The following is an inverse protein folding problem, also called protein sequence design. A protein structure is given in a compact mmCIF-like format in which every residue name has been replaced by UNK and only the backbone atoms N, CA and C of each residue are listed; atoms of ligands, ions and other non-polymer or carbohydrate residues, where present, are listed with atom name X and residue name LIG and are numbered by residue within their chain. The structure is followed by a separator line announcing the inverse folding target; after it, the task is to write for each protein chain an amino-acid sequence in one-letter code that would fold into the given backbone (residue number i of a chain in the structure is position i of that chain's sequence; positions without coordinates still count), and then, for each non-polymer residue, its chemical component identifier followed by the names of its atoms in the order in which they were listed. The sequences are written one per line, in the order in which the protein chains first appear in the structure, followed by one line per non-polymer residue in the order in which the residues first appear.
data_IF_356010851504
#
_entry.id   IF_356010851504
#
_cell.length_a   1.000
_cell.length_b   1.000
_cell.length_c   1.000
_cell.angle_alpha   90.00
_cell.angle_beta   90.00
_cell.angle_gamma   90.00
#
_symmetry.space_group_name_H-M   'P 1'
#
loop_
_entity.id
_entity.type
_entity.pdbx_description
1 polymer ?
#
# COMPACT_ATOMS: atom_id res chain seq x y z
N UNK A 1 -37.44 -24.58 -27.97
CA UNK A 1 -37.95 -23.54 -27.16
C UNK A 1 -37.71 -24.52 -25.88
N UNK A 2 -36.62 -23.69 -24.63
CA UNK A 2 -36.59 -23.89 -23.71
C UNK A 2 -36.80 -22.75 -22.55
N UNK A 3 -38.14 -23.15 -21.45
CA UNK A 3 -38.76 -21.98 -20.84
C UNK A 3 -37.04 -21.89 -19.85
N UNK A 4 -37.02 -20.93 -18.84
CA UNK A 4 -35.60 -20.54 -18.21
C UNK A 4 -36.21 -20.99 -17.12
N UNK A 5 -35.01 -21.16 -16.37
CA UNK A 5 -35.34 -22.14 -14.70
C UNK A 5 -34.71 -20.87 -13.84
N UNK A 6 -35.86 -20.83 -12.93
CA UNK A 6 -34.92 -19.57 -11.60
C UNK A 6 -35.17 -20.88 -10.68
N UNK A 7 -33.67 -20.42 -9.91
CA UNK A 7 -33.70 -21.11 -8.90
C UNK A 7 -34.33 -20.55 -7.16
N UNK A 8 -35.11 -21.17 -6.44
CA UNK A 8 -35.75 -20.97 -5.50
C UNK A 8 -34.84 -20.69 -4.63
N UNK A 9 -34.75 -19.65 -3.66
CA UNK A 9 -33.94 -19.24 -2.24
C UNK A 9 -34.29 -20.21 -1.27
N UNK A 10 -33.20 -21.05 -1.04
CA UNK A 10 -33.10 -21.99 0.51
C UNK A 10 -33.28 -21.19 1.67
N UNK A 11 -34.07 -20.62 2.54
CA UNK A 11 -33.92 -20.01 3.15
C UNK A 11 -33.06 -21.12 4.54
N UNK A 12 -32.03 -21.14 4.98
CA UNK A 12 -30.97 -21.69 5.70
C UNK A 12 -31.02 -20.81 6.80
N UNK A 13 -31.59 -21.70 8.38
CA UNK A 13 -31.41 -21.13 9.36
C UNK A 13 -30.36 -21.40 9.78
N UNK A 14 -29.32 -20.76 10.20
CA UNK A 14 -28.51 -21.34 10.99
C UNK A 14 -28.77 -21.30 12.85
N UNK A 15 -28.54 -21.83 13.26
CA UNK A 15 -28.40 -22.44 14.44
C UNK A 15 -26.89 -21.85 15.26
N UNK A 16 -26.41 -20.98 15.32
CA UNK A 16 -25.11 -21.11 16.75
C UNK A 16 -24.69 -21.40 17.34
N UNK A 17 -23.86 -22.51 17.04
CA UNK A 17 -22.81 -23.46 18.28
C UNK A 17 -21.72 -22.29 19.19
N UNK A 18 -21.72 -21.64 19.75
CA UNK A 18 -20.48 -20.83 20.79
C UNK A 18 -19.90 -21.67 20.49
N UNK A 19 -18.66 -22.58 20.41
CA UNK A 19 -17.77 -23.07 21.09
C UNK A 19 -16.74 -21.85 20.56
N UNK A 20 -15.88 -20.89 21.81
CA UNK A 20 -14.69 -20.65 21.56
C UNK A 20 -13.62 -20.45 23.00
N UNK A 21 -12.66 -21.06 23.07
CA UNK A 21 -11.69 -21.20 24.36
C UNK A 21 -10.94 -19.58 24.42
N UNK A 22 -10.73 -19.79 26.43
CA UNK A 22 -9.84 -18.94 26.40
C UNK A 22 -8.77 -19.16 26.00
N UNK A 23 -8.24 -17.99 26.05
CA UNK A 23 -6.84 -16.99 26.26
C UNK A 23 -6.83 -15.78 26.74
N UNK A 24 -6.21 -15.22 27.93
CA UNK A 24 -5.93 -14.46 28.88
C UNK A 24 -5.32 -12.56 28.03
N UNK A 25 -6.15 -11.83 28.76
CA UNK A 25 -4.80 -11.09 28.96
C UNK A 25 -5.03 -9.36 29.48
N UNK A 26 -5.22 -9.01 30.89
CA UNK A 26 -4.97 -8.07 31.30
C UNK A 26 -5.96 -6.66 31.09
N UNK A 27 -6.53 -6.50 32.28
CA UNK A 27 -6.85 -5.04 32.73
C UNK A 27 -6.12 -4.19 33.37
N UNK A 28 -5.99 -3.23 32.66
CA UNK A 28 -5.16 -1.83 33.50
C UNK A 28 -6.44 -1.19 34.61
N UNK A 29 -6.21 -1.53 35.49
CA UNK A 29 -7.15 -0.32 36.83
C UNK A 29 -6.16 0.65 36.63
N UNK A 30 -6.55 1.91 36.86
CA UNK A 30 -6.47 3.74 37.60
C UNK A 30 -7.70 3.42 38.74
N UNK A 31 -7.76 2.91 39.93
CA UNK A 31 -8.21 3.42 40.69
C UNK A 31 -8.22 4.78 41.22
N UNK A 32 -9.13 5.20 41.54
CA UNK A 32 -9.80 6.64 42.69
C UNK A 32 -11.19 6.23 42.41
N UNK A 33 -11.89 5.94 43.76
CA UNK A 33 -11.57 5.72 45.02
C UNK A 33 -13.41 5.40 45.64
N UNK A 34 -13.23 4.58 46.98
CA UNK A 34 -14.44 4.84 47.30
C UNK A 34 -15.16 3.51 48.13
N UNK A 35 -14.63 2.71 49.02
CA UNK A 35 -15.67 2.23 50.23
C UNK A 35 -15.83 0.66 49.75
N UNK A 36 -15.37 -0.12 50.50
CA UNK A 36 -15.70 -1.37 50.48
C UNK A 36 -16.51 -1.65 51.93
N UNK A 37 -17.64 -2.38 52.18
CA UNK A 37 -17.55 -3.22 52.94
C UNK A 37 -18.66 -4.55 53.04
N UNK A 38 -17.95 -5.60 53.32
CA UNK A 38 -18.86 -7.09 53.56
C UNK A 38 -19.85 -7.55 53.37
N UNK A 39 -19.57 -8.51 53.20
CA UNK A 39 -20.51 -9.92 53.16
C UNK A 39 -20.52 -10.36 54.57
N UNK A 40 -22.63 -10.54 55.20
CA UNK A 40 -22.66 -11.56 56.25
C UNK A 40 -24.17 -12.34 55.68
N UNK A 41 -23.68 -13.62 55.10
CA UNK A 41 -25.00 -14.28 54.98
C UNK A 41 -25.31 -15.11 56.36
N UNK A 42 -26.96 -14.85 56.52
CA UNK A 42 -27.42 -15.64 57.40
C UNK A 42 -29.37 -15.69 56.77
N UNK A 43 -29.44 -16.43 56.97
CA UNK A 43 -31.05 -17.02 56.82
C UNK A 43 -31.94 -16.45 58.17
N UNK A 44 -33.20 -16.47 57.72
CA UNK A 44 -34.01 -15.65 58.61
C UNK A 44 -35.48 -15.50 57.82
N UNK A 45 -36.73 -16.03 57.78
CA UNK A 45 -38.15 -15.81 57.64
C UNK A 45 -38.70 -14.85 58.96
N UNK A 46 -38.72 -13.65 58.21
CA UNK A 46 -39.71 -12.50 59.81
C UNK A 46 -40.73 -11.77 58.63
N UNK A 47 -42.03 -11.53 59.11
CA UNK A 47 -42.81 -10.80 58.09
C UNK A 47 -42.78 -9.47 58.60
N UNK A 48 -43.64 -8.85 57.56
CA UNK A 48 -44.07 -7.66 57.51
C UNK A 48 -43.24 -6.29 57.68
N UNK A 49 -43.78 -5.01 56.99
CA UNK A 49 -44.63 -4.05 56.54
C UNK A 49 -44.54 -3.71 55.30
N UNK A 50 -45.43 -2.90 54.29
CA UNK A 50 -45.30 -1.58 53.56
C UNK A 50 -44.83 -1.58 52.00
N UNK A 51 -45.89 -1.89 51.22
CA UNK A 51 -46.16 -0.98 50.02
C UNK A 51 -46.82 -1.74 48.91
N UNK A 52 -47.86 -1.57 48.97
CA UNK A 52 -48.49 -1.80 47.70
C UNK A 52 -48.30 -0.67 46.41
N UNK A 53 -46.88 -0.39 46.31
CA UNK A 53 -46.80 0.67 44.85
C UNK A 53 -47.29 -0.35 43.70
N UNK A 54 -47.67 -0.23 43.34
CA UNK A 54 -48.68 -0.81 41.32
C UNK A 54 -47.25 -0.39 41.20
N UNK A 55 -46.75 -1.40 40.12
CA UNK A 55 -46.01 -1.65 39.22
C UNK A 55 -46.93 -1.82 38.01
N UNK A 56 -47.43 -0.41 37.78
CA UNK A 56 -47.59 -0.59 36.32
C UNK A 56 -46.79 -0.81 35.49
N UNK A 57 -46.76 -2.56 34.36
CA UNK A 57 -45.94 -2.94 33.46
C UNK A 57 -46.39 -1.98 32.78
N UNK A 58 -44.90 -1.66 32.47
CA UNK A 58 -44.75 -0.74 30.76
C UNK A 58 -45.24 -1.92 30.25
N UNK A 59 -46.00 -1.66 28.79
CA UNK A 59 -46.18 -2.76 28.03
C UNK A 59 -44.79 -2.82 27.45
N UNK A 60 -44.70 -4.00 27.26
CA UNK A 60 -43.48 -4.71 26.15
C UNK A 60 -43.55 -3.71 24.98
N UNK A 61 -42.47 -3.31 24.81
CA UNK A 61 -42.39 -2.42 23.14
C UNK A 61 -42.81 -3.82 22.01
N UNK A 62 -43.68 -2.96 21.43
CA UNK A 62 -43.98 -3.93 20.53
C UNK A 62 -43.31 -3.88 19.42
N UNK A 63 -42.38 -4.89 19.60
CA UNK A 63 -41.48 -5.39 18.44
C UNK A 63 -42.07 -5.49 17.01
N UNK A 64 -42.33 -4.33 16.25
CA UNK A 64 -42.90 -4.29 15.03
C UNK A 64 -41.92 -4.89 14.25
N UNK A 65 -42.19 -6.37 13.57
CA UNK A 65 -40.92 -6.54 12.47
C UNK A 65 -41.17 -5.92 11.78
N UNK A 66 -39.72 -5.34 10.66
CA UNK A 66 -39.70 -4.64 9.91
C UNK A 66 -40.25 -4.89 8.83
N UNK A 67 -41.34 -4.01 8.31
CA UNK A 67 -42.56 -3.46 7.07
C UNK A 67 -41.73 -4.24 6.26
N UNK A 68 -42.01 -5.79 5.53
CA UNK A 68 -41.49 -6.19 4.54
C UNK A 68 -42.23 -5.50 3.09
N UNK A 69 -41.39 -4.89 2.50
CA UNK A 69 -42.27 -3.88 1.30
C UNK A 69 -43.30 -4.67 0.33
N UNK A 70 -44.98 -4.13 0.07
CA UNK A 70 -45.57 -5.07 -0.19
C UNK A 70 -45.11 -5.58 -1.21
N UNK A 71 -45.50 -6.53 -1.96
CA UNK A 71 -45.10 -7.42 -2.69
C UNK A 71 -45.47 -6.76 -4.28
N UNK A 72 -46.30 -6.59 -4.31
CA UNK A 72 -46.69 -5.48 -5.73
C UNK A 72 -45.73 -4.47 -5.58
N UNK A 73 -44.99 -3.58 -4.75
CA UNK A 73 -43.71 -3.03 -4.97
C UNK A 73 -42.40 -3.89 -5.13
N UNK A 74 -42.18 -4.76 -4.61
CA UNK A 74 -41.44 -5.57 -5.13
C UNK A 74 -41.11 -6.19 -6.81
N UNK A 75 -42.51 -6.55 -7.23
CA UNK A 75 -42.36 -6.98 -8.54
C UNK A 75 -41.98 -5.52 -9.54
N UNK A 76 -43.10 -4.16 -8.81
CA UNK A 76 -42.43 -3.19 -9.65
C UNK A 76 -41.18 -2.53 -9.40
N UNK A 77 -40.55 -2.78 -8.58
CA UNK A 77 -38.68 -2.27 -8.80
C UNK A 77 -38.15 -3.33 -9.55
N UNK A 78 -38.38 -4.57 -9.14
CA UNK A 78 -37.93 -5.85 -10.56
C UNK A 78 -37.91 -5.32 -11.70
N UNK A 79 -39.12 -4.62 -12.21
CA UNK A 79 -39.31 -4.41 -13.76
C UNK A 79 -38.88 -3.03 -13.81
N UNK A 80 -38.45 -2.31 -12.99
CA UNK A 80 -37.25 -0.88 -13.25
C UNK A 80 -35.96 -1.36 -13.11
N UNK A 81 -35.44 -2.39 -12.42
CA UNK A 81 -34.47 -2.85 -13.13
C UNK A 81 -34.65 -3.35 -14.55
N UNK A 82 -35.01 -4.08 -14.86
CA UNK A 82 -35.59 -4.74 -16.10
C UNK A 82 -35.13 -3.88 -16.97
N UNK A 83 -36.20 -2.87 -16.83
CA UNK A 83 -36.21 -1.62 -18.01
C UNK A 83 -35.20 -0.93 -17.86
N UNK A 84 -34.32 -0.43 -16.84
CA UNK A 84 -33.01 0.28 -16.89
C UNK A 84 -31.88 -0.93 -17.29
N UNK A 85 -31.98 -2.13 -17.47
CA UNK A 85 -31.40 -3.24 -18.69
C UNK A 85 -31.53 -2.77 -19.84
N UNK A 86 -32.68 -3.14 -20.06
CA UNK A 86 -32.89 -2.91 -21.30
C UNK A 86 -32.91 -1.63 -22.19
N UNK A 87 -32.65 -0.21 -21.52
CA UNK A 87 -32.18 0.96 -21.75
C UNK A 87 -30.88 1.17 -21.82
N UNK A 88 -30.27 0.60 -21.27
CA UNK A 88 -28.80 0.78 -21.13
C UNK A 88 -28.00 -0.52 -21.86
N UNK A 89 -28.76 -1.78 -22.53
CA UNK A 89 -28.22 -2.29 -23.42
C UNK A 89 -28.51 -1.86 -24.95
N UNK A 90 -29.53 -0.67 -25.03
CA UNK A 90 -29.81 -0.12 -25.96
C UNK A 90 -28.79 1.75 -26.31
N UNK A 91 -27.77 1.53 -25.33
CA UNK A 91 -27.22 2.91 -25.27
C UNK A 91 -28.06 3.84 -24.58
N UNK A 92 -29.15 3.90 -24.63
CA UNK A 92 -29.77 5.00 -23.21
C UNK A 92 -29.46 5.29 -21.89
N UNK A 93 -28.03 4.93 -21.89
CA UNK A 93 -27.61 5.34 -20.59
C UNK A 93 -28.61 6.26 -19.23
N UNK A 94 -29.00 7.50 -19.89
CA UNK A 94 -29.61 8.34 -18.89
C UNK A 94 -31.40 7.88 -18.25
N UNK A 95 -31.65 6.89 -19.59
CA UNK A 95 -33.26 6.15 -18.93
C UNK A 95 -33.11 5.24 -18.17
N UNK A 96 -31.69 4.45 -18.24
CA UNK A 96 -31.47 3.25 -17.58
C UNK A 96 -31.00 3.52 -15.69
N UNK A 97 -30.60 5.07 -16.00
CA UNK A 97 -30.49 5.45 -14.51
C UNK A 97 -31.81 5.86 -14.06
N UNK A 98 -32.46 6.74 -14.87
CA UNK A 98 -33.81 6.82 -14.42
C UNK A 98 -34.50 5.81 -13.65
N UNK A 99 -34.55 4.45 -14.31
CA UNK A 99 -35.28 3.56 -13.93
C UNK A 99 -34.78 2.85 -12.75
N UNK A 100 -32.79 2.46 -13.01
CA UNK A 100 -32.63 2.26 -11.48
C UNK A 100 -32.53 3.15 -10.40
N UNK A 101 -32.73 4.66 -10.56
CA UNK A 101 -32.84 5.24 -9.14
C UNK A 101 -34.79 4.86 -8.62
N UNK A 102 -35.33 4.58 -9.79
CA UNK A 102 -36.86 4.25 -9.24
C UNK A 102 -37.10 2.94 -8.55
N UNK A 103 -35.71 1.73 -8.94
CA UNK A 103 -35.59 0.60 -8.10
C UNK A 103 -35.55 1.15 -7.29
N UNK A 104 -34.21 1.95 -7.06
CA UNK A 104 -33.46 2.05 -5.51
C UNK A 104 -34.38 2.67 -4.52
N UNK A 105 -35.20 3.53 -5.21
CA UNK A 105 -36.26 4.23 -4.21
C UNK A 105 -37.57 3.13 -3.53
N UNK A 106 -37.17 2.11 -3.87
CA UNK A 106 -38.24 0.92 -3.30
C UNK A 106 -37.34 0.43 -2.54
N UNK A 107 -36.42 -0.46 -3.16
CA UNK A 107 -35.19 -1.43 -2.43
C UNK A 107 -33.91 -0.32 -2.70
N UNK A 108 -33.57 0.21 -1.26
CA UNK A 108 -32.40 0.73 -1.66
C UNK A 108 -31.01 -0.05 -1.07
N UNK A 109 -31.24 -1.27 -0.76
CA UNK A 109 -30.06 -2.42 -0.63
C UNK A 109 -30.20 -3.37 -1.29
N UNK A 110 -29.80 -3.06 -2.99
CA UNK A 110 -29.64 -3.75 -3.87
C UNK A 110 -28.45 -3.17 -4.04
N UNK A 111 -27.70 -4.12 -3.93
CA UNK A 111 -26.14 -4.20 -4.84
C UNK A 111 -26.08 -4.42 -6.47
N UNK A 112 -27.23 -4.86 -7.01
CA UNK A 112 -26.78 -4.97 -8.54
C UNK A 112 -26.89 -3.91 -9.13
N UNK A 113 -28.18 -3.38 -8.51
CA UNK A 113 -28.96 -2.11 -9.20
C UNK A 113 -27.80 -0.96 -8.73
N UNK A 114 -26.92 -0.90 -7.41
CA UNK A 114 -26.03 0.19 -7.30
C UNK A 114 -24.69 0.01 -8.75
N UNK A 115 -24.21 -1.48 -8.55
CA UNK A 115 -23.34 -1.85 -10.14
C UNK A 115 -23.63 -1.53 -11.36
N UNK A 116 -24.76 -1.52 -11.59
CA UNK A 116 -25.63 -1.13 -12.96
C UNK A 116 -25.40 0.09 -13.18
N UNK A 117 -26.18 0.73 -12.32
CA UNK A 117 -26.23 2.69 -12.20
C UNK A 117 -24.94 3.10 -12.44
N UNK A 118 -23.79 2.40 -11.40
CA UNK A 118 -22.25 3.07 -11.44
C UNK A 118 -22.23 2.72 -12.88
N UNK A 119 -21.80 1.72 -13.67
CA UNK A 119 -21.93 1.40 -15.26
C UNK A 119 -21.80 2.57 -15.82
N UNK A 120 -23.43 3.07 -15.70
CA UNK A 120 -24.19 4.09 -16.58
C UNK A 120 -23.60 5.19 -16.37
N UNK A 121 -23.40 5.52 -14.77
CA UNK A 121 -23.24 6.89 -14.36
C UNK A 121 -21.52 7.36 -15.36
N UNK A 122 -20.68 6.06 -15.24
CA UNK A 122 -19.31 6.21 -15.72
C UNK A 122 -19.61 6.40 -17.45
N UNK A 123 -20.68 5.95 -18.39
CA UNK A 123 -20.67 5.40 -19.21
C UNK A 123 -20.83 7.45 -20.04
N UNK A 124 -22.08 7.92 -18.70
CA UNK A 124 -22.09 9.42 -19.12
C UNK A 124 -21.43 10.25 -18.49
N UNK A 125 -19.83 10.18 -17.87
CA UNK A 125 -18.71 10.93 -17.46
C UNK A 125 -18.61 10.66 -15.65
N UNK A 126 -19.76 10.41 -15.22
CA UNK A 126 -19.94 11.24 -13.52
C UNK A 126 -19.22 9.89 -13.05
N UNK A 127 -18.15 10.45 -12.99
CA UNK A 127 -17.04 9.56 -12.35
C UNK A 127 -17.25 9.31 -10.77
N UNK A 128 -17.14 10.37 -10.02
CA UNK A 128 -17.83 10.72 -8.83
C UNK A 128 -18.71 9.75 -8.36
N UNK A 129 -19.93 9.92 -9.09
CA UNK A 129 -21.29 9.07 -8.84
C UNK A 129 -21.38 8.05 -9.12
N UNK A 130 -20.12 7.41 -9.81
CA UNK A 130 -20.24 6.14 -10.36
C UNK A 130 -19.23 5.34 -8.86
N UNK A 131 -18.58 6.21 -8.54
CA UNK A 131 -17.75 5.73 -7.42
C UNK A 131 -18.33 5.24 -6.53
N UNK A 132 -19.05 6.24 -6.11
CA UNK A 132 -20.33 6.58 -4.83
C UNK A 132 -21.10 5.34 -5.05
N UNK A 133 -21.68 4.90 -6.78
CA UNK A 133 -22.50 3.52 -6.32
C UNK A 133 -21.58 2.20 -6.34
N UNK A 134 -19.92 2.55 -6.86
CA UNK A 134 -19.44 0.83 -6.80
C UNK A 134 -19.12 0.71 -5.15
N UNK A 135 -19.09 1.55 -4.57
CA UNK A 135 -18.93 2.08 -2.49
C UNK A 135 -19.86 1.39 -2.35
N UNK A 136 -21.65 1.61 -2.56
CA UNK A 136 -22.82 1.44 -2.02
C UNK A 136 -22.82 -0.29 -2.21
N UNK A 137 -22.18 -0.65 -3.49
CA UNK A 137 -22.50 -1.72 -4.19
C UNK A 137 -21.60 -2.96 -3.39
N UNK A 138 -20.20 -2.44 -2.79
CA UNK A 138 -18.84 -2.95 -2.05
C UNK A 138 -19.42 -3.37 -0.77
N UNK A 139 -20.39 -2.29 -0.24
CA UNK A 139 -20.49 -2.00 1.16
C UNK A 139 -21.64 -2.97 1.42
N UNK A 140 -22.84 -3.45 0.52
CA UNK A 140 -24.08 -4.22 0.73
C UNK A 140 -23.41 -5.59 0.64
N UNK A 141 -22.56 -5.68 -0.48
CA UNK A 141 -22.06 -7.04 -0.74
C UNK A 141 -20.44 -7.07 -0.94
N UNK A 142 -19.91 -7.34 0.35
CA UNK A 142 -18.65 -7.49 0.16
C UNK A 142 -17.52 -8.24 -0.82
N UNK A 143 -18.45 -9.66 -0.83
CA UNK A 143 -17.69 -10.17 -2.28
C UNK A 143 -18.70 -9.82 -3.67
N UNK A 144 -18.92 -9.03 -3.97
CA UNK A 144 -19.05 -8.84 -5.66
C UNK A 144 -17.97 -8.00 -6.07
N UNK A 145 -17.16 -9.31 -6.52
CA UNK A 145 -15.71 -8.71 -7.32
C UNK A 145 -15.93 -7.93 -8.41
N UNK A 146 -17.01 -8.13 -9.22
CA UNK A 146 -16.76 -7.25 -10.28
C UNK A 146 -17.04 -5.37 -9.78
N UNK A 147 -18.28 -5.40 -8.75
CA UNK A 147 -18.23 -3.93 -8.40
C UNK A 147 -16.73 -3.52 -7.33
N UNK A 148 -16.09 -4.87 -6.76
CA UNK A 148 -14.12 -4.03 -6.33
C UNK A 148 -13.55 -3.81 -7.99
N UNK A 149 -13.83 -4.49 -8.94
CA UNK A 149 -12.91 -3.82 -9.83
C UNK A 149 -13.49 -2.79 -10.70
N UNK A 150 -14.83 -2.84 -10.83
CA UNK A 150 -15.53 -1.44 -11.00
C UNK A 150 -14.92 -0.10 -10.53
N UNK A 151 -15.75 -0.40 -9.27
CA UNK A 151 -14.48 0.53 -7.64
C UNK A 151 -13.48 1.01 -7.82
N UNK A 152 -12.49 0.02 -8.29
CA UNK A 152 -10.61 0.23 -8.56
C UNK A 152 -10.80 1.28 -9.90
N UNK A 153 -11.30 1.07 -10.92
CA UNK A 153 -11.43 1.77 -11.88
C UNK A 153 -11.22 3.00 -11.87
N UNK A 154 -12.56 3.21 -11.17
CA UNK A 154 -13.03 4.82 -11.18
C UNK A 154 -11.98 5.60 -10.25
N UNK A 155 -11.32 4.77 -9.20
CA UNK A 155 -10.59 5.07 -8.15
C UNK A 155 -9.43 5.85 -9.28
N UNK A 156 -8.91 4.73 -10.20
CA UNK A 156 -7.73 5.09 -10.97
C UNK A 156 -7.59 6.31 -11.71
N UNK A 157 -8.86 6.62 -12.41
CA UNK A 157 -9.19 7.63 -13.34
C UNK A 157 -9.48 9.35 -12.48
N UNK A 158 -9.65 9.15 -10.77
CA UNK A 158 -9.36 9.77 -10.11
C UNK A 158 -8.05 10.13 -9.34
N UNK A 159 -6.82 9.08 -9.89
CA UNK A 159 -4.97 8.95 -9.46
C UNK A 159 -5.27 8.96 -8.33
N UNK A 160 -6.47 7.62 -7.69
CA UNK A 160 -6.24 6.96 -6.17
C UNK A 160 -5.58 5.79 -6.50
N UNK A 161 -4.47 6.30 -6.65
CA UNK A 161 -3.42 4.59 -7.08
C UNK A 161 -3.67 3.49 -6.03
N UNK A 162 -3.29 3.59 -5.04
CA UNK A 162 -3.02 2.85 -3.96
C UNK A 162 -4.56 2.26 -3.50
N UNK A 163 -5.42 3.16 -3.69
CA UNK A 163 -6.92 2.71 -3.39
C UNK A 163 -7.38 1.93 -4.44
N UNK A 164 -7.21 2.00 -5.70
CA UNK A 164 -7.37 1.50 -6.70
C UNK A 164 -7.04 -0.15 -6.85
N UNK A 165 -5.17 -0.08 -6.44
CA UNK A 165 -4.57 -1.38 -6.04
C UNK A 165 -5.65 -2.51 -5.30
N UNK A 166 -6.05 -1.77 -4.05
CA UNK A 166 -6.42 -2.23 -2.97
C UNK A 166 -7.83 -3.28 -3.39
N UNK A 167 -8.34 -2.41 -4.33
CA UNK A 167 -9.57 -2.44 -4.86
C UNK A 167 -9.84 -3.67 -5.96
N UNK A 168 -8.53 -3.69 -6.79
CA UNK A 168 -8.26 -4.61 -7.59
C UNK A 168 -7.78 -5.63 -6.58
N UNK A 169 -7.47 -5.78 -5.80
CA UNK A 169 -6.43 -7.45 -5.02
C UNK A 169 -7.82 -7.95 -4.02
N UNK A 170 -9.10 -6.73 -3.85
CA UNK A 170 -9.96 -7.38 -2.93
C UNK A 170 -10.59 -7.82 -4.11
N UNK A 171 -10.69 -7.39 -5.39
CA UNK A 171 -11.84 -8.54 -6.17
C UNK A 171 -10.94 -10.13 -6.55
N UNK A 172 -9.20 -9.38 -6.64
CA UNK A 172 -9.01 -10.69 -7.32
C UNK A 172 -8.95 -12.31 -5.90
N UNK A 173 -9.05 -11.43 -4.43
CA UNK A 173 -9.13 -12.39 -3.46
C UNK A 173 -9.95 -12.98 -3.46
N UNK A 174 -11.17 -12.71 -3.91
CA UNK A 174 -12.60 -13.40 -4.07
C UNK A 174 -12.71 -14.22 -5.49
N UNK A 175 -12.25 -13.60 -6.58
CA UNK A 175 -12.00 -14.63 -8.32
C UNK A 175 -10.30 -13.95 -8.73
N UNK A 176 -9.67 -15.09 -7.76
CA UNK A 176 -8.63 -14.86 -8.67
C UNK A 176 -8.05 -15.02 -10.24
N UNK A 177 -9.14 -15.53 -11.04
CA UNK A 177 -8.94 -15.49 -12.81
C UNK A 177 -9.81 -14.92 -12.96
N UNK A 178 -10.06 -13.47 -12.31
CA UNK A 178 -11.01 -12.58 -13.32
C UNK A 178 -9.86 -11.48 -13.82
N UNK A 179 -9.79 -11.68 -15.53
CA UNK A 179 -8.42 -11.43 -16.17
C UNK A 179 -8.73 -9.49 -15.92
N UNK A 180 -10.17 -8.81 -16.09
CA UNK A 180 -9.97 -7.47 -16.09
C UNK A 180 -9.67 -7.31 -14.67
N UNK A 181 -9.74 -7.61 -13.78
CA UNK A 181 -9.07 -6.94 -12.67
C UNK A 181 -7.27 -7.35 -12.77
N UNK A 182 -7.13 -8.62 -13.20
CA UNK A 182 -5.32 -8.35 -13.56
C UNK A 182 -5.13 -7.50 -14.15
N UNK A 183 -5.51 -7.28 -15.46
CA UNK A 183 -4.78 -6.28 -16.19
C UNK A 183 -5.13 -5.10 -15.99
N UNK A 184 -5.99 -4.58 -15.04
CA UNK A 184 -6.33 -2.89 -14.56
C UNK A 184 -5.22 -2.72 -13.69
N UNK A 185 -5.27 -3.97 -12.43
CA UNK A 185 -3.74 -4.30 -11.20
C UNK A 185 -3.03 -3.58 -11.95
N UNK A 186 -2.31 -4.47 -12.86
CA UNK A 186 -0.90 -4.16 -14.07
C UNK A 186 -1.01 -3.03 -13.93
N UNK A 187 -1.73 -2.28 -14.55
CA UNK A 187 -1.51 -1.01 -15.42
C UNK A 187 -1.27 -0.34 -14.37
N UNK A 188 -2.29 -0.38 -13.45
CA UNK A 188 -2.28 0.99 -12.50
C UNK A 188 -0.83 0.53 -11.38
N UNK A 189 -0.30 -0.70 -11.41
CA UNK A 189 0.85 -0.44 -10.80
C UNK A 189 2.09 -0.23 -11.43
N UNK A 190 2.14 -0.71 -13.03
CA UNK A 190 2.79 0.30 -13.66
C UNK A 190 3.25 1.63 -13.95
N UNK A 191 1.79 2.07 -14.17
CA UNK A 191 1.85 3.79 -13.26
C UNK A 191 2.08 4.38 -12.27
N UNK A 192 1.74 4.16 -11.36
CA UNK A 192 2.17 3.96 -9.69
C UNK A 192 3.52 4.18 -9.61
N UNK A 193 4.29 2.90 -10.45
CA UNK A 193 5.67 2.69 -10.30
C UNK A 193 6.67 4.19 -10.76
N UNK A 194 5.89 3.99 -12.43
CA UNK A 194 6.47 5.20 -13.06
C UNK A 194 6.64 6.40 -12.20
N UNK A 195 5.66 7.07 -11.71
CA UNK A 195 5.20 8.05 -11.21
C UNK A 195 6.25 8.44 -10.10
N UNK A 196 6.23 7.02 -8.87
CA UNK A 196 6.80 7.07 -7.70
C UNK A 196 8.87 6.78 -8.13
N UNK A 197 8.99 6.25 -8.68
CA UNK A 197 10.21 6.24 -9.88
C UNK A 197 10.62 7.27 -9.95
N UNK A 198 9.84 8.71 -10.69
CA UNK A 198 10.21 9.79 -10.95
C UNK A 198 11.13 10.54 -9.83
N UNK A 199 9.47 10.59 -8.51
CA UNK A 199 9.50 11.35 -7.42
C UNK A 199 10.83 10.92 -6.66
N UNK A 200 11.22 9.00 -6.23
CA UNK A 200 12.36 9.55 -5.73
C UNK A 200 13.72 9.67 -6.63
N UNK A 201 13.48 9.74 -8.18
CA UNK A 201 14.34 10.65 -8.72
C UNK A 201 14.48 12.11 -8.11
N UNK A 202 13.71 12.39 -8.54
CA UNK A 202 13.93 13.74 -8.41
C UNK A 202 14.01 14.84 -6.56
N UNK A 203 13.77 13.84 -5.68
CA UNK A 203 14.37 13.72 -4.28
C UNK A 203 15.64 13.74 -4.21
N UNK A 204 16.20 12.82 -5.13
CA UNK A 204 17.76 12.10 -5.22
C UNK A 204 18.16 14.00 -5.60
N UNK A 205 17.87 13.74 -6.65
CA UNK A 205 18.55 15.37 -7.41
C UNK A 205 18.52 16.53 -6.37
N UNK A 206 17.50 17.09 -5.35
CA UNK A 206 16.85 18.21 -4.57
C UNK A 206 17.91 17.76 -3.80
N UNK A 207 18.02 16.61 -3.18
CA UNK A 207 19.12 16.58 -1.42
C UNK A 207 20.48 16.25 -2.35
N UNK A 208 21.02 17.03 -3.09
CA UNK A 208 23.06 16.84 -3.34
C UNK A 208 23.50 17.57 -2.43
N UNK A 209 22.79 18.26 -1.34
CA UNK A 209 23.64 18.51 -0.41
C UNK A 209 23.66 17.21 1.00
N UNK A 210 24.46 17.75 1.50
CA UNK A 210 24.84 16.25 2.78
C UNK A 210 24.42 16.17 4.00
N UNK A 211 23.09 16.89 3.67
CA UNK A 211 22.53 17.19 5.39
C UNK A 211 20.87 16.54 5.56
N UNK A 212 20.47 16.23 4.22
CA UNK A 212 19.36 15.07 4.63
C UNK A 212 18.69 13.79 3.89
N UNK A 213 19.66 12.87 4.17
CA UNK A 213 19.29 11.80 3.13
C UNK A 213 17.79 10.76 4.09
N UNK A 214 18.38 11.10 5.05
CA UNK A 214 16.92 9.88 5.92
C UNK A 214 15.25 10.70 5.57
N UNK A 215 14.81 12.12 5.18
CA UNK A 215 13.96 12.08 3.96
C UNK A 215 13.48 11.75 2.87
N UNK A 216 14.65 11.00 2.31
CA UNK A 216 14.61 9.94 1.31
C UNK A 216 14.07 9.23 1.44
N UNK A 217 14.51 7.99 3.05
CA UNK A 217 14.25 6.65 2.66
C UNK A 217 12.45 6.42 2.73
N UNK A 218 11.26 7.29 3.31
CA UNK A 218 10.43 6.95 3.48
C UNK A 218 9.81 6.85 1.57
N UNK A 219 10.36 7.50 0.75
CA UNK A 219 10.31 7.54 -0.53
C UNK A 219 10.83 6.23 -1.47
N UNK A 220 11.94 5.81 -1.22
CA UNK A 220 12.55 4.95 -1.59
C UNK A 220 11.70 3.32 -0.80
N UNK A 221 11.28 3.51 0.18
CA UNK A 221 10.57 2.08 0.87
C UNK A 221 9.62 2.42 0.18
N UNK A 222 8.67 3.35 -0.26
CA UNK A 222 7.48 3.32 -0.91
C UNK A 222 7.47 2.76 -2.25
N UNK A 223 8.71 2.95 -3.20
CA UNK A 223 9.03 2.49 -4.16
C UNK A 223 9.14 0.63 -4.01
N UNK A 224 10.09 0.62 -3.10
CA UNK A 224 10.25 -0.81 -3.21
C UNK A 224 9.03 -1.78 -2.23
N UNK A 225 8.31 -1.25 -1.68
CA UNK A 225 7.24 -2.08 -1.61
C UNK A 225 6.07 -2.10 -2.61
N UNK A 226 6.26 -1.44 -3.55
CA UNK A 226 5.52 -1.88 -4.98
C UNK A 226 6.67 -2.56 -5.74
N UNK A 227 7.78 -2.05 -5.79
CA UNK A 227 8.55 -3.22 -6.94
C UNK A 227 9.62 -3.73 -5.98
N UNK A 228 10.10 -4.78 -5.17
CA UNK A 228 10.59 -5.17 -4.66
C UNK A 228 12.24 -5.90 -5.64
N UNK A 229 12.22 -5.76 -6.56
CA UNK A 229 13.12 -6.33 -7.29
C UNK A 229 13.85 -4.90 -7.79
N UNK A 230 13.67 -3.36 -7.93
CA UNK A 230 14.11 -2.52 -8.68
C UNK A 230 15.44 -2.24 -8.29
N UNK A 231 16.46 -2.82 -9.03
CA UNK A 231 17.65 -2.63 -8.43
C UNK A 231 18.18 -0.86 -7.91
N UNK A 232 17.51 -0.29 -8.57
CA UNK A 232 18.39 1.48 -8.82
C UNK A 232 17.36 1.84 -7.36
N UNK A 233 16.26 1.51 -7.08
CA UNK A 233 15.66 1.40 -5.59
C UNK A 233 16.44 1.34 -4.36
N UNK A 234 16.73 -0.01 -4.51
CA UNK A 234 17.80 -0.43 -3.40
C UNK A 234 19.04 -0.18 -3.93
N UNK A 235 19.76 0.55 -4.55
CA UNK A 235 21.42 1.28 -4.74
C UNK A 235 20.96 2.70 -3.91
N UNK A 236 19.94 2.96 -4.51
CA UNK A 236 19.87 4.76 -3.75
C UNK A 236 19.54 4.56 -2.11
N UNK A 237 18.44 3.55 -1.83
CA UNK A 237 18.24 3.48 -0.46
C UNK A 237 18.93 2.61 0.32
N UNK A 238 20.01 2.24 -0.13
CA UNK A 238 21.51 2.03 0.56
C UNK A 238 22.52 2.94 0.75
N UNK A 239 21.99 4.02 -0.16
CA UNK A 239 23.07 5.23 0.25
C UNK A 239 22.55 6.25 1.19
N UNK A 240 21.23 6.12 1.12
CA UNK A 240 20.60 6.69 1.88
C UNK A 240 20.53 6.38 3.41
N UNK A 241 20.17 4.96 3.12
CA UNK A 241 21.01 4.47 4.51
C UNK A 241 22.46 4.85 5.42
N UNK A 242 23.49 4.87 4.64
CA UNK A 242 24.78 5.08 4.84
C UNK A 242 24.82 6.33 4.94
N UNK A 243 24.62 7.40 4.99
CA UNK A 243 24.80 8.70 5.36
C UNK A 243 24.03 8.97 6.64
N UNK A 244 22.79 8.42 6.78
CA UNK A 244 21.88 8.23 8.17
C UNK A 244 22.92 7.49 8.99
N UNK A 245 23.93 6.53 8.76
CA UNK A 245 24.87 5.86 9.69
C UNK A 245 24.06 4.59 9.80
N UNK A 246 22.98 3.95 8.98
CA UNK A 246 23.14 2.85 9.19
C UNK A 246 23.56 2.27 8.31
N UNK A 247 24.86 1.55 8.68
CA UNK A 247 25.84 0.83 7.90
C UNK A 247 25.20 -0.88 7.49
N UNK A 248 24.05 -1.52 8.56
CA UNK A 248 23.49 -2.69 8.60
C UNK A 248 22.92 -2.35 6.82
N UNK A 249 21.43 -1.33 7.14
CA UNK A 249 20.67 -1.22 6.14
C UNK A 249 21.34 -0.97 5.09
N UNK A 250 22.47 0.06 5.06
CA UNK A 250 23.20 0.04 3.41
C UNK A 250 23.49 -0.73 3.44
N UNK A 251 24.34 -1.79 3.48
CA UNK A 251 24.33 -3.33 3.14
C UNK A 251 23.93 -4.65 2.66
N UNK A 252 22.69 -4.41 3.57
CA UNK A 252 21.45 -4.83 2.70
C UNK A 252 20.84 -4.66 1.82
N UNK A 253 20.48 -3.33 1.49
CA UNK A 253 19.98 -2.81 -0.05
C UNK A 253 21.09 -2.88 -0.76
N UNK A 254 22.34 -2.47 -0.71
CA UNK A 254 23.53 -2.69 -2.02
C UNK A 254 23.63 -3.72 -2.17
N UNK A 255 23.44 -4.72 -1.76
CA UNK A 255 23.85 -5.99 -1.93
C UNK A 255 22.34 -6.86 -2.66
N UNK A 256 21.09 -6.21 -2.12
CA UNK A 256 20.00 -6.44 -3.25
C UNK A 256 20.22 -5.66 -4.38
N UNK A 257 20.82 -4.47 -4.83
CA UNK A 257 20.32 -4.11 -5.73
C UNK A 257 21.51 -4.92 -6.91
N UNK A 258 22.95 -4.89 -6.63
CA UNK A 258 23.38 -6.40 -6.96
C UNK A 258 23.38 -7.10 -7.28
N UNK A 259 22.15 -7.70 -6.24
CA UNK A 259 21.98 -9.39 -7.07
C UNK A 259 20.38 -9.11 -7.81
N UNK A 260 19.82 -8.50 -8.14
CA UNK A 260 18.76 -7.93 -8.83
C UNK A 260 19.36 -7.57 -10.00
N UNK A 261 20.63 -6.65 -10.19
CA UNK A 261 21.43 -6.20 -11.46
C UNK A 261 22.64 -6.44 -11.10
N UNK A 262 23.32 -7.56 -11.39
CA UNK A 262 24.94 -8.34 -11.29
C UNK A 262 25.67 -6.67 -11.50
N UNK A 263 25.94 -6.94 -12.71
CA UNK A 263 26.32 -5.95 -13.54
C UNK A 263 26.49 -4.34 -13.30
N UNK A 264 26.12 -3.96 -12.10
CA UNK A 264 25.56 -2.90 -11.62
C UNK A 264 26.93 -1.63 -10.85
N UNK A 265 27.70 -1.19 -11.92
CA UNK A 265 28.56 -0.16 -11.76
C UNK A 265 28.74 1.05 -10.23
N UNK A 266 27.42 1.44 -10.17
CA UNK A 266 26.76 2.58 -8.96
C UNK A 266 26.68 1.75 -7.67
N UNK A 267 26.55 0.66 -7.76
CA UNK A 267 25.75 -0.42 -6.73
C UNK A 267 27.21 -0.96 -5.90
N UNK A 268 28.22 -1.74 -6.69
CA UNK A 268 29.22 -1.75 -6.69
C UNK A 268 30.53 -1.20 -5.57
N UNK A 269 30.38 -0.05 -6.88
CA UNK A 269 31.11 1.29 -5.77
C UNK A 269 30.75 1.91 -4.68
N UNK A 270 29.34 1.82 -4.42
CA UNK A 270 28.77 2.16 -2.92
C UNK A 270 29.14 0.77 -1.78
N UNK A 271 29.07 -0.60 -2.43
CA UNK A 271 29.43 -1.12 -1.83
C UNK A 271 30.43 -1.25 -1.65
N UNK A 272 32.07 -0.89 -2.23
CA UNK A 272 33.11 -0.65 -2.14
C UNK A 272 33.40 0.42 -0.83
N UNK A 273 32.57 1.40 -0.96
CA UNK A 273 32.44 2.55 -0.03
C UNK A 273 32.10 1.96 1.34
N UNK A 274 31.01 1.15 1.44
CA UNK A 274 31.04 0.27 2.80
C UNK A 274 31.91 -0.48 3.62
N UNK A 275 32.38 -0.97 2.67
CA UNK A 275 34.22 -1.97 3.09
C UNK A 275 35.41 -1.23 3.73
N UNK A 276 35.35 0.36 2.96
CA UNK A 276 36.44 1.01 2.92
C UNK A 276 36.04 2.10 4.27
N UNK A 277 34.79 2.19 4.31
CA UNK A 277 34.15 2.89 5.90
C UNK A 277 34.22 1.89 7.08
N UNK A 278 34.67 0.37 6.90
CA UNK A 278 34.70 -0.76 7.90
C UNK A 278 36.35 -0.70 7.37
N UNK A 279 37.05 -0.02 6.69
CA UNK A 279 38.56 -0.36 7.00
C UNK A 279 39.14 -1.73 6.42
N UNK A 280 38.41 -2.25 5.67
CA UNK A 280 38.57 -3.25 4.96
C UNK A 280 38.91 -2.61 2.87
N UNK A 281 40.32 -2.12 3.30
CA UNK A 281 40.62 -1.67 2.26
C UNK A 281 40.68 -2.12 1.02
N UNK A 282 41.25 -4.02 1.21
CA UNK A 282 41.61 -4.70 0.07
C UNK A 282 40.17 -5.39 -0.59
N UNK A 283 39.29 -5.28 0.21
CA UNK A 283 38.21 -5.49 -0.11
C UNK A 283 37.73 -4.33 -1.24
N UNK A 284 37.38 -3.17 -0.56
CA UNK A 284 37.24 -2.06 -1.11
C UNK A 284 37.67 -1.80 -2.24
N UNK A 285 39.16 -2.13 -2.84
CA UNK A 285 40.11 -1.34 -3.71
C UNK A 285 39.17 -2.87 -4.93
N UNK A 286 38.96 -4.18 -4.74
CA UNK A 286 38.66 -4.79 -5.53
C UNK A 286 37.54 -4.52 -6.48
N UNK A 287 36.48 -4.02 -5.30
CA UNK A 287 35.56 -4.23 -5.71
C UNK A 287 35.32 -2.61 -6.47
N UNK A 288 36.10 -1.61 -5.84
CA UNK A 288 36.15 -0.04 -7.03
C UNK A 288 36.83 -0.39 -8.11
N UNK A 289 37.88 -1.68 -8.43
CA UNK A 289 38.28 -2.04 -10.05
C UNK A 289 37.42 -2.60 -10.74
N UNK A 290 37.01 -3.32 -9.97
CA UNK A 290 35.20 -4.25 -10.75
C UNK A 290 34.33 -3.35 -11.19
N UNK A 291 34.11 -2.26 -10.35
CA UNK A 291 33.19 -1.04 -11.10
C UNK A 291 33.65 -0.36 -11.99
N UNK A 292 35.25 0.13 -12.25
CA UNK A 292 35.95 0.46 -13.36
C UNK A 292 36.12 -0.51 -14.67
N UNK A 293 36.17 -1.54 -14.04
CA UNK A 293 36.01 -2.54 -15.30
C UNK A 293 34.59 -2.59 -16.13
N UNK A 294 33.24 -2.44 -15.22
CA UNK A 294 32.05 -2.06 -16.26
C UNK A 294 32.48 -0.65 -16.39
N UNK A 295 33.05 0.24 -16.11
CA UNK A 295 32.57 1.63 -16.35
C UNK A 295 33.67 2.54 -16.56
N UNK A 296 34.36 2.15 -17.08
CA UNK A 296 36.27 2.47 -17.24
C UNK A 296 36.52 4.70 -16.65
N UNK A 297 35.79 5.46 -17.25
CA UNK A 297 35.81 6.86 -16.61
C UNK A 297 34.52 7.14 -16.04
N UNK A 298 34.62 6.18 -14.76
CA UNK A 298 33.98 6.32 -13.77
C UNK A 298 34.63 7.18 -12.59
N UNK A 299 34.54 8.67 -12.49
CA UNK A 299 35.03 9.46 -11.85
C UNK A 299 35.22 9.35 -10.40
N UNK A 300 33.95 8.90 -9.70
CA UNK A 300 34.07 8.99 -8.58
C UNK A 300 34.10 8.06 -8.39
N UNK A 301 34.38 6.65 -8.75
CA UNK A 301 35.04 5.52 -7.98
C UNK A 301 36.41 6.01 -8.05
N UNK A 302 37.43 6.25 -9.08
CA UNK A 302 38.32 6.67 -9.32
C UNK A 302 39.06 7.58 -8.16
N UNK A 303 38.20 8.58 -7.98
CA UNK A 303 38.61 9.20 -6.47
C UNK A 303 38.51 8.46 -5.15
N UNK A 304 36.92 7.81 -4.96
CA UNK A 304 37.32 6.80 -3.97
C UNK A 304 38.32 5.67 -4.41
N UNK A 305 38.86 5.39 -4.73
CA UNK A 305 39.77 3.87 -5.05
C UNK A 305 41.39 4.88 -4.44
N UNK A 306 41.50 6.09 -5.33
CA UNK A 306 42.85 6.43 -4.75
C UNK A 306 42.66 7.38 -3.56
N UNK A 307 41.66 8.00 -3.17
CA UNK A 307 41.73 7.91 -1.78
C UNK A 307 41.66 6.44 -0.42
N UNK A 308 41.10 5.47 -1.06
CA UNK A 308 41.26 3.88 -0.55
C UNK A 308 42.96 3.49 -0.74
N UNK A 309 43.42 3.82 -1.24
CA UNK A 309 45.62 3.99 -1.44
C UNK A 309 45.70 4.73 -0.65
N UNK A 310 45.18 5.91 -0.25
CA UNK A 310 45.78 6.91 0.57
C UNK A 310 45.91 6.13 1.74
N UNK A 311 44.58 6.05 2.14
CA UNK A 311 44.04 5.15 3.54
C UNK A 311 44.89 4.20 4.04
N UNK A 312 45.40 3.39 2.76
CA UNK A 312 46.41 2.37 2.99
C UNK A 312 47.65 2.60 2.67
N UNK A 313 48.49 3.86 2.84
CA UNK A 313 49.69 4.49 2.62
C UNK A 313 50.37 3.67 1.32
N UNK A 314 49.45 3.13 0.43
CA UNK A 314 50.03 3.07 -0.81
C UNK A 314 50.11 3.83 -1.86
N UNK A 315 51.02 5.22 -1.62
CA UNK A 315 51.06 6.53 -1.98
C UNK A 315 51.32 6.62 -3.48
N UNK A 316 52.26 5.65 -4.35
CA UNK A 316 52.17 5.84 -5.79
C UNK A 316 50.82 5.06 -6.88
N UNK A 317 50.73 4.28 -5.46
CA UNK A 317 48.94 3.84 -6.49
C UNK A 317 47.89 4.83 -6.23
N UNK A 318 47.90 5.78 -4.96
CA UNK A 318 46.71 6.63 -5.25
C UNK A 318 47.50 8.12 -6.07
N UNK A 319 48.40 8.29 -6.05
CA UNK A 319 49.06 9.02 -7.00
C UNK A 319 48.98 9.42 -8.63
N UNK A 320 48.80 7.78 -8.77
CA UNK A 320 48.71 7.16 -10.15
C UNK A 320 47.61 7.55 -10.72
N UNK A 321 46.55 7.00 -9.46
CA UNK A 321 44.65 7.17 -9.64
C UNK A 321 44.48 8.83 -9.74
N UNK A 322 44.95 9.68 -8.84
CA UNK A 322 44.63 10.72 -9.21
C UNK A 322 44.87 11.93 -10.46
N UNK A 323 45.97 11.46 -10.89
CA UNK A 323 46.40 11.64 -12.16
C UNK A 323 45.58 11.57 -13.45
N UNK A 324 45.36 10.07 -12.49
CA UNK A 324 44.29 9.49 -13.77
C UNK A 324 42.89 10.34 -14.06
N UNK A 325 42.62 10.45 -13.17
CA UNK A 325 41.11 11.53 -12.26
C UNK A 325 41.28 13.03 -13.07
N UNK A 326 42.50 13.50 -12.99
CA UNK A 326 43.28 15.30 -13.63
C UNK A 326 42.95 14.88 -15.34
N UNK A 327 43.60 13.78 -15.43
CA UNK A 327 43.45 13.86 -16.95
C UNK A 327 41.71 13.69 -17.78
N UNK A 328 40.71 13.63 -16.72
CA UNK A 328 39.30 13.26 -17.28
C UNK A 328 38.67 14.64 -16.65
N UNK A 329 39.18 15.20 -15.79
CA UNK A 329 38.48 15.82 -14.96
C UNK A 329 39.53 17.01 -14.76
N UNK A 330 40.11 18.42 -14.96
CA UNK A 330 41.44 18.79 -15.07
C UNK A 330 40.98 20.00 -13.71
N UNK A 331 39.75 19.80 -13.10
CA UNK A 331 39.30 20.61 -12.29
C UNK A 331 39.13 19.84 -10.81
N UNK A 332 38.71 18.88 -10.98
CA UNK A 332 38.26 17.69 -9.87
C UNK A 332 38.70 18.37 -8.55
N UNK A 333 38.87 18.64 -7.54
CA UNK A 333 39.07 19.27 -6.61
C UNK A 333 39.47 18.13 -5.29
N UNK A 334 38.47 17.07 -5.37
CA UNK A 334 39.07 16.03 -4.55
C UNK A 334 40.44 15.11 -4.78
N UNK A 335 40.89 14.62 -6.16
CA UNK A 335 42.62 14.64 -7.09
C UNK A 335 43.23 15.66 -6.55
N UNK A 336 42.98 16.87 -6.29
CA UNK A 336 43.89 18.18 -6.00
C UNK A 336 44.49 17.91 -4.89
N UNK A 337 43.27 17.73 -3.79
CA UNK A 337 43.55 17.65 -2.70
C UNK A 337 44.43 16.45 -2.48
N UNK A 338 44.62 14.99 -2.98
CA UNK A 338 44.36 13.70 -2.62
C UNK A 338 45.92 14.05 -2.80
N UNK A 339 46.52 14.34 -3.76
CA UNK A 339 47.62 14.28 -4.51
C UNK A 339 48.74 15.33 -3.40
N UNK A 340 48.04 16.86 -3.27
CA UNK A 340 48.97 17.54 -2.46
C UNK A 340 48.95 17.06 -0.94
N UNK A 341 47.96 16.10 -0.43
CA UNK A 341 48.64 15.37 0.75
C UNK A 341 49.20 14.08 0.36
N UNK A 342 49.63 13.84 -0.76
CA UNK A 342 50.60 12.34 -1.02
C UNK A 342 51.90 13.62 -0.96
N UNK A 343 52.07 14.31 -1.24
CA UNK A 343 53.43 15.41 -1.45
C UNK A 343 54.13 15.85 -0.24
N UNK A 344 52.67 16.51 0.88
CA UNK A 344 53.51 16.93 2.21
C UNK A 344 53.77 15.72 3.00
N UNK A 345 53.33 14.75 2.94
CA UNK A 345 54.26 13.81 3.88
C UNK A 345 55.43 12.86 3.03
N UNK A 346 56.15 13.35 2.31
CA UNK A 346 57.40 12.96 1.92
C UNK A 346 58.64 14.20 1.90
N UNK A 347 58.21 14.92 2.54
CA UNK A 347 58.93 16.04 3.22
C UNK A 347 58.78 15.47 5.06
#
# INVERSE_FOLDING_TARGET
MKKPFYPARLLLYFQGIIFMNNKNVYIKTKQQGGCMNRIIIVVGILLMTTSCAWFKSEPKPEITEPEVPDEALLVKAEDYVSEGISYFQSGKDSLAISSWNKALEIIPEDAEVYNYRGIALHRTGNVTKALEDFESATNLNPNYYEAHNNRGYMLFLLDRYNEALSAFSKALNINPNYEPAQKNRKLVQNIALGNLRQEAFDLGEKIAGKDDYEEQIPGYRKVLELDSTYAKGHNNLGAAYYYAGNLDSAYYHIRKAIHYHKDYPEAINNLAILYKANGDYETAIKLFLKALALKPKYISALNNLGDTYSLKNEKQNAERVYKTVLELDPENVEAKEGLKQITLQVE
#
